data_IF_559049123527
#
_entry.id   IF_559049123527
#
_cell.length_a   1.000
_cell.length_b   1.000
_cell.length_c   1.000
_cell.angle_alpha   90.00
_cell.angle_beta   90.00
_cell.angle_gamma   90.00
#
_symmetry.space_group_name_H-M   'P 1'
#
loop_
_entity.id
_entity.type
_entity.pdbx_description
1 polymer ?
#
# COMPACT_ATOMS: atom_id res chain seq x y z
N UNK A 1 -23.78 -14.68 -10.71
CA UNK A 1 -23.27 -14.54 -11.94
C UNK A 1 -22.00 -13.68 -12.14
N UNK A 2 -20.80 -14.23 -12.59
CA UNK A 2 -20.05 -13.16 -12.86
C UNK A 2 -18.51 -13.31 -11.51
N UNK A 3 -18.30 -14.64 -11.55
CA UNK A 3 -16.95 -14.46 -11.11
C UNK A 3 -15.78 -14.30 -11.71
N UNK A 4 -15.19 -13.29 -11.66
CA UNK A 4 -13.75 -12.78 -12.30
C UNK A 4 -13.05 -13.76 -11.21
N UNK A 5 -12.83 -14.91 -11.53
CA UNK A 5 -11.53 -15.83 -11.28
C UNK A 5 -11.18 -15.19 -12.05
N UNK A 6 -9.46 -14.35 -11.44
CA UNK A 6 -8.86 -13.88 -11.85
C UNK A 6 -7.50 -15.06 -11.40
N UNK A 7 -7.76 -16.40 -12.03
CA UNK A 7 -6.82 -17.31 -11.80
C UNK A 7 -6.39 -17.22 -13.27
N UNK A 8 -6.65 -16.62 -14.28
CA UNK A 8 -5.70 -17.02 -15.69
C UNK A 8 -5.30 -15.35 -15.85
N UNK A 9 -4.08 -15.62 -16.13
CA UNK A 9 -3.13 -14.42 -16.25
C UNK A 9 -3.49 -13.72 -17.93
N UNK A 10 -4.12 -12.62 -18.34
CA UNK A 10 -4.31 -12.50 -19.11
C UNK A 10 -3.75 -12.27 -20.35
N UNK A 11 -4.17 -13.32 -21.52
CA UNK A 11 -3.10 -14.22 -22.70
C UNK A 11 -2.63 -13.02 -23.61
N UNK A 12 -3.02 -11.71 -23.53
CA UNK A 12 -2.66 -10.31 -24.69
C UNK A 12 -1.10 -10.96 -25.04
N UNK A 13 -0.91 -10.14 -25.80
CA UNK A 13 0.75 -9.91 -26.63
C UNK A 13 1.08 -9.25 -25.34
N UNK A 14 1.09 -8.59 -24.95
CA UNK A 14 2.07 -7.62 -23.60
C UNK A 14 2.27 -8.25 -22.76
N UNK A 15 1.88 -8.95 -21.96
CA UNK A 15 1.91 -10.38 -21.26
C UNK A 15 2.77 -11.41 -21.59
N UNK A 16 2.49 -12.01 -22.62
CA UNK A 16 3.45 -13.08 -23.27
C UNK A 16 5.02 -12.12 -23.84
N UNK A 17 4.83 -10.99 -24.13
CA UNK A 17 6.30 -10.64 -24.10
C UNK A 17 6.90 -9.96 -22.52
N UNK A 18 6.31 -9.80 -21.66
CA UNK A 18 7.08 -9.96 -20.41
C UNK A 18 7.55 -11.59 -19.96
N UNK A 19 7.03 -12.54 -20.04
CA UNK A 19 7.44 -13.59 -19.74
C UNK A 19 8.59 -14.37 -20.65
N UNK A 20 8.08 -14.26 -21.80
CA UNK A 20 9.47 -13.85 -22.46
C UNK A 20 10.94 -13.56 -22.25
N UNK A 21 10.94 -12.35 -21.91
CA UNK A 21 12.07 -11.81 -20.65
C UNK A 21 12.53 -12.07 -19.59
N UNK A 22 11.00 -12.46 -18.98
CA UNK A 22 11.82 -13.63 -17.77
C UNK A 22 12.60 -14.93 -18.05
N UNK A 23 12.33 -15.43 -19.18
CA UNK A 23 13.44 -16.41 -19.35
C UNK A 23 14.10 -15.69 -20.28
N UNK A 24 14.06 -15.02 -20.53
CA UNK A 24 15.64 -14.02 -21.04
C UNK A 24 16.97 -13.33 -20.27
N UNK A 25 16.16 -13.45 -19.43
CA UNK A 25 16.83 -12.97 -17.81
C UNK A 25 18.15 -13.83 -17.50
N UNK A 26 17.59 -15.20 -16.95
CA UNK A 26 18.82 -16.33 -16.59
C UNK A 26 19.89 -16.71 -17.82
N UNK A 27 19.61 -15.74 -18.99
CA UNK A 27 20.60 -15.74 -20.03
C UNK A 27 21.34 -14.91 -19.68
N UNK A 28 20.84 -13.95 -19.42
CA UNK A 28 21.36 -12.97 -19.04
C UNK A 28 21.28 -11.52 -19.95
N UNK A 29 20.42 -11.61 -21.43
CA UNK A 29 20.25 -10.97 -22.38
C UNK A 29 19.37 -10.18 -22.15
N UNK A 30 18.28 -10.05 -20.97
CA UNK A 30 17.78 -8.97 -20.30
C UNK A 30 17.68 -8.29 -19.35
N UNK A 31 17.93 -7.23 -18.94
CA UNK A 31 17.67 -6.81 -17.66
C UNK A 31 16.39 -6.74 -16.88
N UNK A 32 16.56 -6.85 -15.68
CA UNK A 32 15.20 -6.89 -14.64
C UNK A 32 14.27 -5.30 -15.15
N UNK A 33 14.95 -4.19 -14.98
CA UNK A 33 14.68 -2.54 -15.38
C UNK A 33 13.35 -2.66 -16.40
N UNK A 34 13.90 -3.51 -17.76
CA UNK A 34 12.87 -3.87 -18.77
C UNK A 34 11.96 -4.70 -18.62
N UNK A 35 11.99 -5.65 -17.75
CA UNK A 35 11.02 -6.51 -17.16
C UNK A 35 9.85 -5.74 -16.31
N UNK A 36 10.59 -5.18 -15.79
CA UNK A 36 9.54 -4.16 -14.30
C UNK A 36 8.85 -3.06 -15.50
N UNK A 37 9.66 -1.95 -16.10
CA UNK A 37 8.90 -1.33 -17.17
C UNK A 37 7.70 -1.74 -17.94
N UNK A 38 7.78 -3.08 -18.55
CA UNK A 38 7.02 -3.51 -19.55
C UNK A 38 5.86 -4.19 -18.54
N UNK A 39 5.96 -4.33 -17.55
CA UNK A 39 5.38 -4.90 -16.33
C UNK A 39 3.83 -4.04 -16.25
N UNK A 40 4.91 -2.44 -15.70
CA UNK A 40 4.43 -1.28 -15.03
C UNK A 40 3.32 -0.86 -16.26
N UNK A 41 4.22 -1.09 -17.64
CA UNK A 41 3.10 -0.46 -18.99
C UNK A 41 1.47 -1.10 -19.29
N UNK A 42 1.65 -2.47 -18.82
CA UNK A 42 0.94 -3.54 -18.79
C UNK A 42 -0.30 -3.88 -17.80
N UNK A 43 0.28 -3.22 -16.40
CA UNK A 43 -1.28 -3.43 -15.36
C UNK A 43 -1.68 -1.73 -15.10
N UNK A 44 -1.32 -0.98 -16.20
CA UNK A 44 -1.33 0.48 -15.97
C UNK A 44 -3.01 0.94 -16.02
N UNK A 45 -4.28 -0.02 -17.23
CA UNK A 45 -5.31 0.39 -17.12
C UNK A 45 -5.89 -0.80 -15.85
N UNK A 46 -5.80 -1.61 -15.22
CA UNK A 46 -5.48 -2.04 -13.93
C UNK A 46 -5.56 -1.22 -13.10
N UNK A 47 -4.32 -0.54 -12.83
CA UNK A 47 -4.09 0.27 -11.58
C UNK A 47 -4.90 1.32 -11.25
N UNK A 48 -6.19 1.80 -12.17
CA UNK A 48 -6.77 2.91 -11.96
C UNK A 48 -8.64 2.13 -11.16
N UNK A 49 -8.12 0.54 -11.70
CA UNK A 49 -9.41 -0.09 -10.85
C UNK A 49 -9.14 -0.44 -9.75
N UNK A 50 -8.13 -0.37 -8.83
CA UNK A 50 -7.99 -0.81 -7.84
C UNK A 50 -8.56 0.09 -6.63
N UNK A 51 -8.67 1.52 -6.83
CA UNK A 51 -9.19 2.45 -6.19
C UNK A 51 -10.79 1.87 -5.72
N UNK A 52 -11.48 0.85 -6.43
CA UNK A 52 -12.99 0.41 -6.76
C UNK A 52 -12.98 -0.61 -6.08
N UNK A 53 -11.68 -1.29 -5.60
CA UNK A 53 -11.51 -3.07 -4.84
C UNK A 53 -11.64 -2.36 -3.34
N UNK A 54 -12.89 -3.39 -3.02
CA UNK A 54 -13.64 -3.43 -1.64
C UNK A 54 -12.11 -3.32 -0.09
N UNK A 55 -11.35 -4.28 -0.47
CA UNK A 55 -10.47 -4.88 0.25
C UNK A 55 -9.04 -3.25 0.48
N UNK A 56 -9.00 -2.77 -0.96
CA UNK A 56 -8.19 -1.57 -0.86
C UNK A 56 -9.04 -0.38 -0.09
N UNK A 57 -10.41 -0.42 -0.80
CA UNK A 57 -11.03 0.62 0.28
C UNK A 57 -11.37 0.95 1.49
N UNK A 58 -11.26 -0.96 2.25
CA UNK A 58 -11.70 -1.24 3.83
C UNK A 58 -10.30 -0.78 4.05
N UNK A 59 -9.26 -1.40 3.71
CA UNK A 59 -7.33 -0.76 3.96
C UNK A 59 -7.56 0.28 4.22
N UNK A 60 -7.51 1.47 3.55
CA UNK A 60 -7.16 2.50 3.50
C UNK A 60 -8.02 3.22 4.59
N UNK A 61 -9.60 3.23 4.84
CA UNK A 61 -10.79 3.38 5.45
C UNK A 61 -10.05 3.26 6.76
N UNK A 62 -9.37 1.77 7.23
CA UNK A 62 -9.19 1.63 8.42
C UNK A 62 -7.60 3.12 8.65
N UNK A 63 -6.83 3.25 7.84
CA UNK A 63 -6.06 4.11 8.04
C UNK A 63 -6.79 5.40 8.15
N UNK A 64 -7.60 5.91 7.79
CA UNK A 64 -8.33 6.84 8.00
C UNK A 64 -8.95 6.84 9.64
N UNK A 65 -9.43 5.90 9.65
CA UNK A 65 -10.02 5.41 11.29
C UNK A 65 -9.52 5.73 11.68
N UNK A 66 -8.05 5.14 12.25
CA UNK A 66 -6.79 5.39 12.94
C UNK A 66 -6.44 6.29 12.97
N UNK A 67 -6.75 7.38 12.11
CA UNK A 67 -5.77 8.49 12.11
C UNK A 67 -7.04 10.12 12.64
N UNK A 68 -8.16 9.58 12.39
CA UNK A 68 -9.38 10.56 12.76
C UNK A 68 -9.41 9.99 14.61
N UNK A 69 -9.30 8.70 14.90
CA UNK A 69 -9.57 8.49 16.45
C UNK A 69 -8.66 9.44 17.52
N UNK A 70 -7.50 9.25 17.43
CA UNK A 70 -6.45 10.32 17.33
C UNK A 70 -7.27 11.63 17.67
N UNK A 71 -7.64 12.38 17.35
CA UNK A 71 -8.05 13.59 17.09
C UNK A 71 -9.47 13.76 18.20
N UNK A 72 -9.98 12.47 18.88
CA UNK A 72 -10.87 12.65 19.75
C UNK A 72 -10.37 12.48 21.00
N UNK A 73 -10.82 13.04 22.35
CA UNK A 73 -10.49 12.98 23.44
C UNK A 73 -10.02 12.02 24.15
N UNK A 74 -10.96 10.96 23.46
CA UNK A 74 -10.60 9.73 23.99
C UNK A 74 -10.67 8.42 22.70
N UNK A 75 -8.99 8.44 22.16
CA UNK A 75 -9.05 7.76 20.89
C UNK A 75 -9.16 5.82 20.85
N UNK A 76 -9.14 5.54 22.40
CA UNK A 76 -9.04 4.12 22.73
C UNK A 76 -10.85 3.84 22.50
N UNK A 77 -11.53 4.51 23.90
CA UNK A 77 -13.01 4.69 23.63
C UNK A 77 -13.51 4.68 22.16
N UNK A 78 -13.06 5.54 21.31
CA UNK A 78 -14.05 5.35 20.18
C UNK A 78 -13.49 4.27 18.96
N UNK A 79 -12.14 4.35 19.10
CA UNK A 79 -11.91 2.54 18.40
C UNK A 79 -12.59 1.11 18.75
N UNK A 80 -12.65 1.20 20.50
CA UNK A 80 -13.62 0.37 20.49
C UNK A 80 -14.58 0.15 20.37
N UNK A 81 -15.62 1.33 20.15
CA UNK A 81 -17.06 1.80 20.66
C UNK A 81 -17.11 1.76 18.44
N UNK A 82 -16.32 1.34 17.87
CA UNK A 82 -16.48 1.28 16.75
C UNK A 82 -16.23 -0.15 16.17
N UNK A 83 -15.86 -0.70 17.11
CA UNK A 83 -15.29 -2.41 16.62
C UNK A 83 -14.09 -2.17 16.26
N UNK A 84 -12.86 -1.64 16.16
CA UNK A 84 -12.14 -1.55 15.50
C UNK A 84 -10.98 -2.41 16.25
N UNK A 85 -10.52 -2.06 17.54
CA UNK A 85 -10.34 -2.71 18.65
C UNK A 85 -10.96 -3.71 19.69
N UNK A 86 -10.55 -4.80 20.14
CA UNK A 86 -11.31 -5.47 20.98
C UNK A 86 -11.22 -4.97 22.22
N UNK A 87 -10.14 -4.02 22.76
CA UNK A 87 -9.82 -3.19 24.03
C UNK A 87 -9.13 -2.80 23.99
N UNK A 88 -9.46 -1.30 25.52
CA UNK A 88 -8.79 0.18 25.01
C UNK A 88 -7.09 0.04 25.06
N UNK A 89 -6.44 -1.38 25.53
CA UNK A 89 -4.83 -1.44 25.11
C UNK A 89 -4.34 -0.84 24.10
N UNK A 90 -3.49 -0.37 24.00
CA UNK A 90 -3.04 0.26 22.48
C UNK A 90 -1.76 0.49 22.75
N UNK A 91 -1.39 -0.67 21.65
CA UNK A 91 0.06 -1.16 21.07
C UNK A 91 0.17 -0.88 19.80
N UNK A 92 1.28 -1.42 19.04
CA UNK A 92 1.01 -1.59 17.72
C UNK A 92 0.81 -2.78 17.27
N UNK A 93 1.29 -3.80 17.83
CA UNK A 93 0.40 -5.20 17.59
C UNK A 93 -0.83 -4.78 17.87
N UNK A 94 -1.78 -4.61 18.25
CA UNK A 94 -3.12 -4.62 18.43
C UNK A 94 -3.93 -4.08 17.42
N UNK A 95 -3.12 -2.71 16.89
CA UNK A 95 -3.19 -1.69 15.53
C UNK A 95 -3.27 -2.48 14.29
N UNK A 96 -1.77 -2.68 14.21
CA UNK A 96 -1.93 -3.96 13.04
C UNK A 96 -2.90 -5.51 12.77
N UNK A 97 -3.04 -6.09 14.27
CA UNK A 97 -4.08 -6.72 14.22
C UNK A 97 -5.68 -6.22 13.77
N UNK A 98 -5.66 -5.28 14.11
CA UNK A 98 -6.86 -4.29 13.98
C UNK A 98 -7.00 -4.32 12.28
N UNK A 99 -6.11 -3.38 11.77
CA UNK A 99 -6.06 -3.58 10.09
C UNK A 99 -6.04 -5.02 9.49
N UNK A 100 -5.91 -6.21 9.81
CA UNK A 100 -5.85 -7.32 9.53
C UNK A 100 -7.66 -8.17 9.20
N UNK A 101 -8.03 -7.53 10.55
CA UNK A 101 -9.52 -7.59 10.61
C UNK A 101 -10.37 -6.88 10.28
N UNK A 102 -10.16 -6.42 9.87
CA UNK A 102 -11.18 -4.47 9.55
C UNK A 102 -11.68 -4.43 8.39
N UNK A 103 -13.15 -5.08 8.17
CA UNK A 103 -13.93 -5.56 7.06
C UNK A 103 -13.37 -6.68 6.31
N UNK A 104 -12.75 -7.72 7.04
CA UNK A 104 -12.16 -8.50 6.45
C UNK A 104 -13.33 -9.37 5.41
N UNK A 105 -14.33 -9.61 5.58
CA UNK A 105 -15.25 -10.36 4.94
C UNK A 105 -15.99 -9.72 3.65
N UNK A 106 -15.73 -8.76 3.47
CA UNK A 106 -15.78 -7.76 2.23
C UNK A 106 -14.99 -8.52 1.12
N UNK A 107 -14.36 -9.29 0.64
CA UNK A 107 -13.25 -9.68 -0.51
C UNK A 107 -13.91 -9.85 -1.90
N UNK A 108 -13.83 -9.53 -3.19
CA UNK A 108 -13.71 -9.83 -4.34
C UNK A 108 -12.96 -10.51 -4.50
N UNK A 109 -11.57 -10.41 -4.21
CA UNK A 109 -10.17 -11.35 -4.36
C UNK A 109 -9.43 -11.44 -3.20
N UNK A 110 -8.85 -12.64 -2.80
CA UNK A 110 -8.51 -12.66 -1.78
C UNK A 110 -6.21 -12.23 -1.94
N UNK A 111 -6.08 -12.12 -3.25
CA UNK A 111 -4.79 -11.22 -3.29
C UNK A 111 -4.71 -10.00 -3.38
N UNK A 112 -5.72 -8.85 -3.33
CA UNK A 112 -6.06 -7.70 -3.46
C UNK A 112 -5.85 -7.43 -1.67
N UNK A 113 -6.65 -8.24 -0.98
CA UNK A 113 -7.09 -8.42 0.33
C UNK A 113 -5.75 -8.58 1.14
N UNK A 114 -4.61 -9.73 0.36
CA UNK A 114 -3.68 -9.79 1.22
C UNK A 114 -2.71 -8.53 1.22
N UNK A 115 -2.29 -7.87 -0.24
CA UNK A 115 -2.02 -6.91 -0.62
C UNK A 115 -2.12 -5.45 0.33
N UNK A 116 -3.52 -5.33 0.39
CA UNK A 116 -4.02 -3.90 1.01
C UNK A 116 -3.95 -3.79 2.30
N UNK A 117 -4.39 -5.42 3.27
CA UNK A 117 -4.13 -5.68 4.28
C UNK A 117 -2.68 -5.43 4.46
N UNK A 118 -1.72 -6.08 4.14
CA UNK A 118 -0.03 -6.10 4.82
C UNK A 118 0.44 -4.51 4.62
N UNK A 119 -0.25 -3.95 3.14
CA UNK A 119 0.09 -2.56 3.58
C UNK A 119 -0.04 -1.70 3.97
N UNK A 120 -0.68 -1.24 4.66
CA UNK A 120 -1.84 -0.86 5.74
C UNK A 120 -0.70 -1.44 7.31
N UNK A 121 -0.78 -2.64 7.38
CA UNK A 121 0.09 -3.29 8.48
C UNK A 121 1.70 -2.52 8.21
N UNK A 122 2.38 -2.50 7.04
CA UNK A 122 3.22 -2.46 6.84
C UNK A 122 3.34 -0.72 7.27
N UNK A 123 2.48 0.24 6.60
CA UNK A 123 2.62 1.60 6.58
C UNK A 123 2.55 1.83 8.01
N UNK A 124 1.90 1.57 9.30
CA UNK A 124 1.79 1.62 10.37
C UNK A 124 2.75 1.37 11.24
N UNK A 125 3.34 0.15 10.97
CA UNK A 125 4.50 -0.39 11.69
C UNK A 125 5.64 0.36 11.23
N UNK A 126 6.01 0.99 10.01
CA UNK A 126 7.27 1.68 9.36
C UNK A 126 7.32 2.93 10.17
N UNK A 127 5.68 3.96 9.64
CA UNK A 127 5.20 5.15 10.48
C UNK A 127 5.70 4.79 12.04
N UNK A 128 5.39 4.38 12.78
CA UNK A 128 5.39 4.00 14.44
C UNK A 128 6.84 4.49 14.56
N UNK A 129 8.14 3.23 13.94
CA UNK A 129 9.09 3.20 14.15
C UNK A 129 10.06 4.58 14.17
N UNK A 130 9.44 5.35 12.98
CA UNK A 130 9.91 6.57 12.24
C UNK A 130 10.01 7.78 13.37
N UNK A 131 8.78 7.35 13.70
CA UNK A 131 8.44 7.92 14.96
C UNK A 131 8.64 8.15 16.44
N UNK A 132 8.84 6.90 17.11
CA UNK A 132 9.80 6.43 18.20
C UNK A 132 11.29 7.00 17.72
N UNK A 133 12.26 6.72 16.86
CA UNK A 133 13.04 7.17 16.61
C UNK A 133 13.89 8.72 16.33
N UNK A 134 12.69 9.84 16.25
CA UNK A 134 12.19 10.91 16.35
C UNK A 134 12.31 11.96 17.93
N UNK A 135 11.38 10.76 18.57
CA UNK A 135 10.75 11.13 19.72
C UNK A 135 11.56 11.12 21.04
N UNK A 136 12.99 9.91 21.15
CA UNK A 136 13.53 9.38 22.42
C UNK A 136 14.72 9.78 22.58
N UNK A 137 15.21 10.71 23.69
CA UNK A 137 16.87 10.71 23.95
C UNK A 137 16.85 9.30 24.81
N UNK A 138 17.93 9.20 24.33
CA UNK A 138 18.24 7.40 25.41
C UNK A 138 17.48 7.22 26.47
N UNK A 139 17.58 8.23 27.38
CA UNK A 139 17.08 8.01 28.78
C UNK A 139 15.28 7.91 29.23
N UNK A 140 14.28 8.41 28.43
CA UNK A 140 13.31 7.88 28.68
C UNK A 140 12.38 6.69 28.95
N UNK A 141 12.23 6.29 29.93
CA UNK A 141 11.89 4.90 30.51
C UNK A 141 10.39 4.84 30.76
N UNK A 142 9.70 4.96 29.80
CA UNK A 142 8.19 4.19 29.53
C UNK A 142 7.85 5.21 28.00
N UNK A 143 7.33 3.76 27.14
CA UNK A 143 7.29 4.27 26.00
C UNK A 143 5.82 4.71 25.91
N UNK A 144 5.00 6.23 25.69
CA UNK A 144 3.89 6.57 25.45
C UNK A 144 3.59 6.27 24.10
N UNK A 145 3.00 5.32 23.72
CA UNK A 145 2.82 4.67 22.75
C UNK A 145 1.53 5.69 22.26
N UNK A 146 0.50 6.40 22.59
CA UNK A 146 -0.81 7.35 22.82
C UNK A 146 -0.15 8.94 22.13
N UNK A 147 0.87 8.93 22.97
CA UNK A 147 2.01 10.32 22.00
C UNK A 147 2.41 10.01 21.16
N UNK A 148 3.00 8.48 20.29
CA UNK A 148 3.48 8.58 19.22
C UNK A 148 2.17 8.49 18.33
N UNK A 149 1.25 7.75 18.11
CA UNK A 149 -0.03 7.83 17.28
C UNK A 149 -0.78 8.96 17.54
N UNK A 150 -0.96 9.39 18.60
CA UNK A 150 -1.37 11.51 18.34
C UNK A 150 -1.16 11.93 17.10
N UNK A 151 0.31 11.82 16.45
CA UNK A 151 0.93 12.11 15.66
C UNK A 151 0.32 12.17 14.30
N UNK A 152 0.27 10.89 14.54
CA UNK A 152 -0.98 10.21 13.14
C UNK A 152 -2.34 11.21 12.98
N UNK A 153 -3.02 12.23 14.04
CA UNK A 153 -4.01 13.01 13.84
C UNK A 153 -3.68 14.31 13.21
N UNK A 154 -2.30 14.65 13.28
CA UNK A 154 -2.06 15.52 12.23
C UNK A 154 -2.03 15.34 10.25
N UNK A 155 -2.44 16.59 9.86
CA UNK A 155 -2.44 16.14 8.06
C UNK A 155 -0.70 15.94 7.60
N UNK A 156 -0.13 16.13 8.53
CA UNK A 156 1.54 15.61 7.91
C UNK A 156 1.60 14.17 8.60
N UNK A 157 1.45 13.49 9.40
CA UNK A 157 1.36 12.67 9.93
C UNK A 157 0.29 10.99 9.15
N UNK A 158 -0.94 11.68 8.81
CA UNK A 158 -1.65 11.18 8.03
C UNK A 158 -1.01 11.69 6.26
N UNK A 159 -0.26 12.06 5.96
CA UNK A 159 -0.05 12.46 4.53
C UNK A 159 1.28 10.92 4.82
N UNK A 160 1.97 11.19 5.75
CA UNK A 160 2.98 9.89 5.30
C UNK A 160 2.52 8.79 5.92
N UNK A 161 1.39 8.29 6.68
CA UNK A 161 0.64 7.36 6.82
C UNK A 161 0.60 7.07 5.61
N UNK A 162 -0.58 7.80 4.87
CA UNK A 162 -0.78 7.56 3.40
C UNK A 162 0.29 7.24 2.18
N UNK A 163 1.28 8.27 2.38
CA UNK A 163 2.44 7.98 1.69
C UNK A 163 3.21 6.34 1.65
N UNK A 164 3.49 5.88 2.66
CA UNK A 164 3.93 4.92 2.91
C UNK A 164 2.69 3.22 2.35
N UNK A 165 1.45 3.41 2.39
CA UNK A 165 0.63 2.45 2.33
C UNK A 165 0.67 2.47 0.91
N UNK A 166 0.03 3.86 0.17
CA UNK A 166 0.36 3.49 -1.81
C UNK A 166 1.83 3.04 -2.16
N UNK A 167 3.14 3.23 -1.67
CA UNK A 167 4.60 2.86 -1.56
C UNK A 167 3.82 1.50 -2.17
N UNK A 168 3.49 1.13 -0.38
CA UNK A 168 3.31 -0.55 -0.23
C UNK A 168 2.45 -1.45 -1.56
N UNK A 169 1.62 -0.69 -1.21
CA UNK A 169 0.27 -1.49 -1.94
C UNK A 169 0.74 -1.40 -3.74
N UNK A 170 1.08 -0.50 -3.95
CA UNK A 170 2.23 -0.12 -5.62
C UNK A 170 3.46 -1.06 -5.63
N UNK A 171 3.73 -1.41 -4.59
CA UNK A 171 4.84 -2.53 -4.82
C UNK A 171 4.44 -4.34 -4.92
N UNK A 172 3.75 -4.26 -3.88
CA UNK A 172 3.23 -5.87 -4.18
C UNK A 172 2.50 -5.89 -5.06
N UNK A 173 1.18 -4.78 -5.79
CA UNK A 173 0.64 -4.86 -6.52
C UNK A 173 1.39 -5.63 -8.00
N UNK A 174 2.88 -4.48 -8.47
CA UNK A 174 3.22 -4.92 -9.17
C UNK A 174 4.29 -6.83 -9.23
N UNK A 175 4.90 -6.69 -8.06
CA UNK A 175 5.57 -8.27 -7.71
C UNK A 175 4.87 -9.46 -7.76
N UNK A 176 3.10 -9.08 -7.09
CA UNK A 176 2.44 -9.90 -7.64
C UNK A 176 2.33 -10.71 -8.75
N UNK A 177 2.31 -10.33 -10.01
CA UNK A 177 2.46 -10.59 -11.33
C UNK A 177 3.65 -10.60 -11.69
N UNK A 178 4.91 -10.26 -11.64
CA UNK A 178 6.23 -10.86 -11.72
C UNK A 178 6.53 -11.84 -11.19
N UNK A 179 6.50 -12.05 -9.57
CA UNK A 179 6.82 -13.28 -9.31
C UNK A 179 5.32 -14.51 -10.07
N UNK A 180 4.82 -14.21 -10.05
CA UNK A 180 3.61 -15.12 -11.01
C UNK A 180 3.74 -15.58 -12.13
N UNK A 181 4.59 -14.94 -13.01
CA UNK A 181 5.10 -15.28 -14.36
C UNK A 181 6.59 -15.81 -14.41
N UNK A 182 7.72 -15.38 -13.38
CA UNK A 182 8.36 -15.70 -12.84
C UNK A 182 8.40 -17.29 -12.34
N UNK A 183 7.36 -17.56 -11.72
CA UNK A 183 6.80 -18.56 -10.95
C UNK A 183 6.91 -19.92 -12.55
N UNK A 184 5.92 -19.23 -13.66
CA UNK A 184 5.84 -20.31 -14.69
C UNK A 184 6.91 -20.42 -15.88
N UNK A 185 8.06 -19.77 -15.45
CA UNK A 185 9.08 -19.70 -16.19
C UNK A 185 10.24 -20.30 -15.84
N UNK A 186 10.63 -19.74 -14.46
CA UNK A 186 12.07 -19.98 -14.22
C UNK A 186 12.00 -21.33 -13.06
N UNK A 187 12.04 -22.56 -13.96
CA UNK A 187 12.46 -23.87 -13.19
C UNK A 187 13.22 -23.90 -12.03
N UNK A 188 14.66 -23.57 -12.01
CA UNK A 188 15.14 -23.17 -10.80
C UNK A 188 14.54 -22.36 -9.82
N UNK A 189 15.55 -23.00 -8.77
CA UNK A 189 14.99 -22.23 -7.17
C UNK A 189 15.74 -21.14 -7.54
N UNK A 190 16.90 -21.20 -7.41
CA UNK A 190 18.10 -20.38 -7.36
C UNK A 190 17.82 -19.19 -8.65
N UNK A 191 17.67 -19.48 -9.45
CA UNK A 191 17.40 -17.95 -11.09
C UNK A 191 15.91 -17.08 -10.31
N UNK A 192 15.08 -18.41 -9.85
CA UNK A 192 13.70 -17.52 -9.70
C UNK A 192 14.31 -16.83 -8.15
N UNK A 193 14.80 -16.98 -7.45
CA UNK A 193 15.46 -16.48 -6.17
C UNK A 193 16.10 -15.07 -6.20
N UNK A 194 17.20 -15.27 -7.42
CA UNK A 194 17.74 -14.10 -8.13
C UNK A 194 16.87 -13.52 -8.67
N UNK A 195 16.16 -13.40 -9.63
CA UNK A 195 15.28 -13.09 -10.28
C UNK A 195 14.13 -12.07 -8.71
N UNK A 196 13.56 -12.98 -8.14
CA UNK A 196 13.07 -12.08 -6.90
C UNK A 196 13.22 -11.29 -5.99
N UNK A 197 14.54 -11.08 -6.11
CA UNK A 197 15.36 -10.66 -5.20
C UNK A 197 16.15 -9.34 -6.04
N UNK A 198 16.17 -9.30 -6.95
CA UNK A 198 16.79 -8.08 -7.78
C UNK A 198 15.54 -7.39 -8.27
N UNK A 199 14.05 -7.56 -8.43
CA UNK A 199 12.77 -7.30 -9.29
C UNK A 199 12.47 -6.35 -8.21
N UNK A 200 12.21 -7.19 -6.64
CA UNK A 200 11.66 -6.39 -5.41
C UNK A 200 12.63 -5.25 -5.13
N UNK A 201 14.05 -5.40 -5.29
CA UNK A 201 14.25 -3.47 -4.99
C UNK A 201 14.02 -3.17 -6.00
N UNK A 202 14.53 -3.31 -7.72
CA UNK A 202 14.12 -2.41 -8.36
C UNK A 202 12.75 -1.62 -8.36
N UNK A 203 11.72 -2.53 -7.59
CA UNK A 203 10.55 -1.89 -7.63
C UNK A 203 10.05 -1.19 -6.50
N UNK A 204 11.25 -1.85 -5.63
CA UNK A 204 11.08 -0.51 -3.99
C UNK A 204 11.30 0.72 -4.74
N UNK A 205 13.16 0.47 -5.49
CA UNK A 205 13.09 1.87 -5.48
C UNK A 205 11.97 2.86 -6.69
N UNK A 206 11.69 2.27 -7.29
CA UNK A 206 10.55 2.79 -8.28
C UNK A 206 9.11 3.39 -7.84
N UNK A 207 8.59 2.61 -6.82
CA UNK A 207 7.88 2.62 -6.29
C UNK A 207 7.41 3.83 -5.13
N UNK A 208 8.83 3.81 -4.37
CA UNK A 208 9.18 5.00 -3.42
C UNK A 208 9.17 6.05 -4.44
N UNK A 209 10.14 6.44 -5.09
CA UNK A 209 10.38 7.72 -5.83
C UNK A 209 9.17 7.81 -6.81
N UNK A 210 8.27 7.34 -7.04
CA UNK A 210 7.01 7.59 -7.89
C UNK A 210 5.96 8.36 -6.68
N UNK A 211 6.05 7.60 -5.80
CA UNK A 211 5.77 8.22 -4.71
C UNK A 211 5.96 9.89 -3.96
N UNK A 212 7.57 9.76 -3.34
CA UNK A 212 8.19 10.49 -3.25
C UNK A 212 7.96 12.15 -3.81
N UNK A 213 7.63 11.83 -5.53
CA UNK A 213 8.04 13.20 -6.52
C UNK A 213 5.96 12.90 -6.72
N UNK A 214 5.20 12.46 -6.60
CA UNK A 214 4.22 12.52 -6.58
C UNK A 214 3.70 13.94 -6.00
N UNK A 215 2.65 14.70 -6.34
CA UNK A 215 1.95 16.02 -5.34
C UNK A 215 1.20 14.95 -4.52
N UNK A 216 0.85 13.94 -4.53
CA UNK A 216 0.18 13.04 -3.00
C UNK A 216 0.95 13.24 -2.16
N UNK A 217 2.63 13.37 -1.84
CA UNK A 217 3.35 13.44 -0.46
C UNK A 217 3.70 14.96 -0.12
N UNK A 218 2.82 16.05 -0.28
CA UNK A 218 3.51 17.15 -0.27
C UNK A 218 2.43 17.98 0.37
N UNK A 219 0.97 17.89 -0.07
CA UNK A 219 -0.06 18.77 0.52
C UNK A 219 -1.51 18.24 0.47
N UNK A 220 -1.77 17.38 -0.79
CA UNK A 220 -3.23 17.00 -0.76
C UNK A 220 -4.06 15.67 0.26
N UNK A 221 -2.53 15.32 0.29
CA UNK A 221 -3.33 13.76 1.75
C UNK A 221 -3.67 14.51 3.15
N UNK A 222 -2.82 15.53 3.35
CA UNK A 222 -2.87 16.45 4.81
C UNK A 222 -4.31 17.29 4.39
N UNK A 223 -4.24 17.93 3.03
CA UNK A 223 -5.35 19.35 3.04
C UNK A 223 -6.83 18.24 3.14
N UNK A 224 -6.64 16.81 2.21
CA UNK A 224 -7.65 15.85 2.31
C UNK A 224 -8.33 15.81 3.37
N UNK A 225 -7.17 15.08 4.72
CA UNK A 225 -7.74 14.95 5.66
C UNK A 225 -7.83 15.79 6.30
N UNK A 226 -7.72 17.47 6.54
CA UNK A 226 -7.61 18.11 7.06
C UNK A 226 -9.36 18.68 6.63
N UNK A 227 -9.40 18.82 6.08
CA UNK A 227 -10.75 18.50 5.38
C UNK A 227 -12.26 18.14 5.57
N UNK A 228 -11.62 16.81 5.54
CA UNK A 228 -13.26 16.10 5.46
C UNK A 228 -12.99 14.84 6.72
N UNK A 229 -11.58 15.34 7.40
CA UNK A 229 -11.69 14.38 8.68
C UNK A 229 -11.09 15.37 9.93
N UNK A 230 -11.83 16.54 10.05
CA UNK A 230 -11.95 17.83 11.16
C UNK A 230 -12.98 17.35 12.24
N UNK A 231 -14.34 17.48 11.83
CA UNK A 231 -15.27 17.59 12.33
C UNK A 231 -15.94 15.94 12.83
N UNK A 232 -15.93 15.50 11.20
CA UNK A 232 -16.84 14.47 11.14
C UNK A 232 -15.81 13.70 10.45
N UNK A 233 -16.37 12.01 10.30
CA UNK A 233 -15.35 10.77 9.58
C UNK A 233 -15.81 10.94 8.04
N UNK A 234 -14.86 11.00 7.29
CA UNK A 234 -14.98 11.33 6.08
C UNK A 234 -16.37 10.48 5.32
N UNK A 235 -17.22 10.31 4.48
CA UNK A 235 -18.22 9.72 4.25
C UNK A 235 -17.41 8.43 2.84
N UNK A 236 -17.32 7.31 2.87
CA UNK A 236 -17.44 6.27 2.08
C UNK A 236 -17.20 6.89 0.27
N UNK A 237 -18.04 7.82 -0.20
CA UNK A 237 -18.07 8.59 -1.23
C UNK A 237 -16.54 9.32 -1.46
N UNK A 238 -16.19 10.40 -0.52
CA UNK A 238 -15.15 10.96 -0.21
C UNK A 238 -13.17 10.03 -0.62
N UNK A 239 -13.38 9.31 0.29
CA UNK A 239 -12.63 7.78 0.55
C UNK A 239 -12.58 7.08 -0.64
N UNK A 240 -13.57 6.86 -1.39
CA UNK A 240 -13.19 6.38 -2.59
C UNK A 240 -12.85 7.03 -3.51
N UNK A 241 -13.40 8.47 -3.96
CA UNK A 241 -12.63 9.80 -4.52
C UNK A 241 -11.04 10.23 -4.54
N UNK A 242 -11.00 10.13 -2.96
CA UNK A 242 -9.52 9.91 -2.40
C UNK A 242 -8.52 8.91 -3.20
N UNK A 243 -8.79 7.76 -3.32
CA UNK A 243 -8.00 6.84 -3.95
C UNK A 243 -8.16 6.84 -5.26
N UNK A 244 -8.92 7.04 -6.00
CA UNK A 244 -9.42 7.49 -7.29
C UNK A 244 -8.09 8.08 -7.71
N UNK A 245 -8.22 9.54 -6.98
CA UNK A 245 -7.01 10.61 -7.20
C UNK A 245 -5.77 9.95 -7.07
N UNK A 246 -5.38 9.58 -5.76
CA UNK A 246 -4.74 9.00 -5.43
C UNK A 246 -3.58 7.81 -6.48
N UNK A 247 -4.33 7.06 -6.95
CA UNK A 247 -3.88 6.23 -7.50
C UNK A 247 -3.41 6.28 -9.51
N UNK A 248 -4.56 7.40 -9.53
CA UNK A 248 -4.31 8.12 -11.27
C UNK A 248 -3.23 8.65 -11.07
N UNK A 249 -2.64 9.63 -9.84
CA UNK A 249 -1.45 10.16 -9.48
C UNK A 249 -0.43 9.16 -9.50
N UNK A 250 -0.20 7.93 -8.85
CA UNK A 250 1.13 6.90 -8.97
C UNK A 250 0.99 6.87 -10.01
N UNK A 251 0.31 6.32 -10.94
CA UNK A 251 0.04 5.66 -12.49
C UNK A 251 0.78 7.04 -13.02
N UNK A 252 0.52 8.41 -12.49
CA UNK A 252 1.40 9.32 -13.82
C UNK A 252 2.30 9.73 -13.78
N UNK A 253 3.13 9.56 -12.10
CA UNK A 253 4.44 9.41 -11.69
C UNK A 253 5.48 8.24 -12.42
N UNK A 254 4.88 7.31 -12.20
CA UNK A 254 5.40 5.63 -12.87
C UNK A 254 5.46 5.75 -14.01
N UNK A 255 4.58 6.56 -15.23
CA UNK A 255 4.50 6.44 -16.36
C UNK A 255 6.06 7.89 -16.56
N UNK A 256 6.16 8.51 -15.58
CA UNK A 256 7.21 9.62 -16.46
C UNK A 256 8.41 8.96 -15.98
N UNK A 257 8.77 8.41 -14.86
CA UNK A 257 9.96 7.38 -14.43
C UNK A 257 9.88 6.64 -15.74
N UNK A 258 9.33 5.99 -16.57
CA UNK A 258 9.62 5.15 -17.44
C UNK A 258 10.07 6.08 -19.05
N UNK A 259 9.92 7.12 -18.16
CA UNK A 259 10.43 8.03 -19.82
C UNK A 259 12.11 9.17 -19.53
N UNK A 260 12.45 8.38 -18.09
CA UNK A 260 13.34 9.03 -17.57
C UNK A 260 15.01 7.89 -18.01
#
# INVERSE_FOLDING_TARGET
MGHKRLGYLPKTKRWREIVEQIGSFVAGSTDVSSIANKTLQTVQERFENLSSDPSIQSSFEFLVQFSYAFQKENPTKYLTENKIIETDELTLIRIARAAVNYKSKDVISHEYQAFATQAAVDAITVWYKNNLEQGEGLFNSELNAEAIFSRAARGDGFSEISRMYFSRITERYLKYFLDREASTKLTNIQDRKRFSDEITTYINAISKHAFETSKITQSYSAGWFNKYANENFPQKRQIRNFLSYAFGKMKSELLREETR
#
